data_IF_509801539578
#
_entry.id   IF_509801539578
#
_cell.length_a   1.000
_cell.length_b   1.000
_cell.length_c   1.000
_cell.angle_alpha   90.00
_cell.angle_beta   90.00
_cell.angle_gamma   90.00
#
_symmetry.space_group_name_H-M   'P 1'
#
loop_
_entity.id
_entity.type
_entity.pdbx_description
1 polymer ?
#
# COMPACT_ATOMS: atom_id res chain seq x y z
N UNK A 1 2.03 -16.23 39.50
CA UNK A 1 0.97 -15.35 39.73
C UNK A 1 1.79 -14.27 39.69
N UNK A 2 1.47 -13.87 38.22
CA UNK A 2 2.27 -12.35 38.03
C UNK A 2 1.44 -11.66 37.23
N UNK A 3 1.37 -10.89 38.34
CA UNK A 3 0.49 -9.67 37.99
C UNK A 3 0.77 -8.54 36.95
N UNK A 4 -0.50 -8.75 35.81
CA UNK A 4 -0.69 -7.83 34.73
C UNK A 4 -0.58 -6.59 35.40
N UNK A 5 0.64 -5.67 35.18
CA UNK A 5 0.74 -4.63 34.92
C UNK A 5 -0.58 -4.00 33.92
N UNK A 6 -1.72 -3.66 34.83
CA UNK A 6 -2.53 -2.47 33.71
C UNK A 6 -1.59 -1.19 33.45
N UNK A 7 -0.99 -1.40 32.75
CA UNK A 7 -0.87 -0.23 31.45
C UNK A 7 -1.94 0.77 31.61
N UNK A 8 -2.06 1.66 32.74
CA UNK A 8 -2.82 3.00 33.06
C UNK A 8 -2.77 3.63 31.60
N UNK A 9 -3.82 3.08 30.56
CA UNK A 9 -4.36 3.65 29.34
C UNK A 9 -4.64 4.92 29.78
N UNK A 10 -3.72 6.04 29.39
CA UNK A 10 -3.23 7.10 29.23
C UNK A 10 -4.43 7.90 28.03
N UNK A 11 -5.73 8.53 28.61
CA UNK A 11 -6.33 9.32 27.94
C UNK A 11 -6.13 9.62 26.58
N UNK A 12 -6.59 9.20 25.71
CA UNK A 12 -5.63 10.02 24.32
C UNK A 12 -5.63 11.61 24.23
N UNK A 13 -5.13 11.75 24.29
CA UNK A 13 -4.86 13.56 23.91
C UNK A 13 -5.74 14.21 22.80
N UNK A 14 -6.91 14.52 22.74
CA UNK A 14 -7.59 15.08 22.13
C UNK A 14 -7.43 16.05 21.45
N UNK A 15 -6.69 17.09 22.45
CA UNK A 15 -6.59 18.11 22.00
C UNK A 15 -4.86 17.77 21.16
N UNK A 16 -4.17 17.10 21.26
CA UNK A 16 -2.79 16.84 20.29
C UNK A 16 -3.24 16.69 18.79
N UNK A 17 -4.70 15.66 18.89
CA UNK A 17 -4.94 15.55 17.55
C UNK A 17 -5.44 16.66 16.44
N UNK A 18 -6.18 17.25 17.64
CA UNK A 18 -6.65 19.03 16.96
C UNK A 18 -5.64 19.39 16.81
N UNK A 19 -4.25 19.70 17.48
CA UNK A 19 -3.36 20.69 16.70
C UNK A 19 -2.37 19.99 15.93
N UNK A 20 -2.43 19.03 15.83
CA UNK A 20 -1.89 17.78 14.25
C UNK A 20 -2.42 18.50 12.98
N UNK A 21 -3.74 18.21 13.34
CA UNK A 21 -4.31 18.11 12.08
C UNK A 21 -4.58 20.07 11.66
N UNK A 22 -4.38 20.79 12.27
CA UNK A 22 -4.58 22.14 12.31
C UNK A 22 -2.82 22.07 11.18
N UNK A 23 -1.83 21.95 11.93
CA UNK A 23 -0.19 21.31 11.73
C UNK A 23 -0.38 21.03 10.08
N UNK A 24 -1.08 19.93 9.59
CA UNK A 24 -1.21 18.77 8.74
C UNK A 24 -2.15 20.27 7.59
N UNK A 25 -2.88 20.54 7.56
CA UNK A 25 -3.75 21.74 6.91
C UNK A 25 -3.18 22.66 6.92
N UNK A 26 -1.73 23.37 7.66
CA UNK A 26 -0.98 24.64 7.14
C UNK A 26 -0.31 23.83 5.71
N UNK A 27 0.48 22.71 6.47
CA UNK A 27 1.85 22.28 5.46
C UNK A 27 1.33 21.99 4.19
N UNK A 28 -0.14 21.37 4.03
CA UNK A 28 -0.80 20.77 2.79
C UNK A 28 -1.44 22.48 2.16
N UNK A 29 -1.07 23.45 2.76
CA UNK A 29 -1.88 24.74 1.94
C UNK A 29 -0.94 24.89 1.73
N UNK A 30 0.40 25.14 2.16
CA UNK A 30 1.43 26.12 2.34
C UNK A 30 2.50 25.43 1.06
N UNK A 31 2.69 24.24 0.83
CA UNK A 31 2.53 23.37 -0.22
C UNK A 31 1.82 23.64 -1.37
N UNK A 32 0.72 23.52 -1.36
CA UNK A 32 -0.36 24.34 -2.35
C UNK A 32 0.54 25.57 -3.04
N UNK A 33 0.30 26.60 -2.38
CA UNK A 33 0.71 27.82 -2.48
C UNK A 33 2.00 28.20 -2.97
N UNK A 34 3.04 27.23 -2.52
CA UNK A 34 4.66 27.38 -3.31
C UNK A 34 4.49 26.41 -4.50
N UNK A 35 4.04 25.43 -4.66
CA UNK A 35 3.94 24.93 -5.79
C UNK A 35 3.36 25.32 -7.08
N UNK A 36 2.36 26.48 -6.60
CA UNK A 36 1.47 27.41 -7.52
C UNK A 36 2.58 28.10 -8.13
N UNK A 37 3.00 29.03 -6.96
CA UNK A 37 3.63 29.82 -7.01
C UNK A 37 5.20 29.43 -8.05
N UNK A 38 5.96 28.56 -7.63
CA UNK A 38 6.83 28.30 -8.59
C UNK A 38 6.42 27.79 -9.85
N UNK A 39 5.46 27.06 -10.47
CA UNK A 39 4.95 27.23 -11.42
C UNK A 39 4.60 28.17 -12.64
N UNK A 40 3.93 29.01 -11.80
CA UNK A 40 2.35 29.75 -12.40
C UNK A 40 2.82 31.35 -12.28
N UNK A 41 3.84 31.40 -11.06
CA UNK A 41 4.14 32.75 -10.24
C UNK A 41 3.20 33.65 -10.32
N UNK A 42 1.92 32.91 -9.86
CA UNK A 42 0.47 33.72 -9.05
C UNK A 42 0.23 32.31 -8.18
N UNK A 43 -0.76 32.97 -7.21
CA UNK A 43 -1.19 32.33 -6.44
C UNK A 43 -2.76 31.41 -6.77
N UNK A 44 -2.53 30.54 -6.08
CA UNK A 44 -4.00 29.17 -6.98
C UNK A 44 -5.73 30.17 -6.68
N UNK A 45 -5.92 30.02 -7.71
CA UNK A 45 -7.55 30.99 -7.86
C UNK A 45 -8.50 30.36 -7.04
N UNK A 46 -8.24 28.88 -6.80
CA UNK A 46 -9.47 28.05 -5.41
C UNK A 46 -8.39 27.50 -4.99
N UNK A 47 -7.46 28.39 -4.24
CA UNK A 47 -7.29 28.13 -2.70
C UNK A 47 -7.99 27.65 -1.92
N UNK A 48 -9.39 28.68 -1.46
CA UNK A 48 -9.99 28.86 -0.09
C UNK A 48 -10.95 27.04 -0.10
N UNK A 49 -11.66 27.33 -1.98
CA UNK A 49 -11.72 25.88 -1.92
C UNK A 49 -11.11 24.80 -1.55
N UNK A 50 -10.04 24.44 -2.23
CA UNK A 50 -9.04 23.83 -1.56
C UNK A 50 -8.89 23.33 -0.30
N UNK A 51 -8.49 24.42 1.06
CA UNK A 51 -8.44 24.37 2.25
C UNK A 51 -9.96 24.56 2.65
N UNK A 52 -10.65 24.56 1.91
CA UNK A 52 -12.31 23.91 2.79
C UNK A 52 -12.77 23.04 2.48
N UNK A 53 -12.34 22.58 1.28
CA UNK A 53 -12.22 20.96 1.01
C UNK A 53 -11.39 20.03 2.22
N UNK A 54 -10.32 20.42 2.74
CA UNK A 54 -9.33 19.83 3.52
C UNK A 54 -9.88 19.66 4.39
N UNK A 55 -10.47 20.58 5.16
CA UNK A 55 -10.86 21.32 6.21
C UNK A 55 -12.07 20.52 6.71
N UNK A 56 -12.93 20.43 5.42
CA UNK A 56 -14.39 19.26 5.62
C UNK A 56 -13.82 17.77 6.21
N UNK A 57 -12.72 17.23 5.23
CA UNK A 57 -12.73 16.24 5.26
C UNK A 57 -12.08 16.03 6.51
N UNK A 58 -11.03 16.76 7.12
CA UNK A 58 -10.84 16.69 8.55
C UNK A 58 -11.48 17.02 9.98
N UNK A 59 -12.43 17.44 9.49
CA UNK A 59 -13.52 17.65 10.46
C UNK A 59 -14.40 16.41 10.41
N UNK A 60 -15.02 15.70 9.33
CA UNK A 60 -15.56 14.53 9.05
C UNK A 60 -14.90 14.02 9.80
N UNK A 61 -13.67 13.45 9.13
CA UNK A 61 -13.27 11.72 9.90
C UNK A 61 -12.68 12.42 11.14
N UNK A 62 -12.31 13.52 11.74
CA UNK A 62 -12.65 13.55 13.28
C UNK A 62 -13.59 13.55 13.89
N UNK A 63 -14.91 13.76 13.66
CA UNK A 63 -15.40 13.09 14.22
C UNK A 63 -16.36 12.14 14.02
N UNK A 64 -16.12 11.27 12.82
CA UNK A 64 -16.27 10.23 12.73
C UNK A 64 -15.87 9.02 13.91
N UNK A 65 -14.24 10.05 13.63
CA UNK A 65 -13.22 9.18 15.09
C UNK A 65 -13.77 8.83 16.02
N UNK A 66 -14.76 10.35 16.63
CA UNK A 66 -14.72 10.60 17.91
C UNK A 66 -16.05 9.68 18.64
N UNK A 67 -16.82 9.28 17.51
CA UNK A 67 -18.42 8.86 17.73
C UNK A 67 -18.13 7.28 17.44
N UNK A 68 -17.06 6.56 16.56
CA UNK A 68 -16.84 5.60 16.31
C UNK A 68 -15.93 4.78 17.38
N UNK A 69 -14.22 5.61 17.64
CA UNK A 69 -13.18 5.16 18.10
C UNK A 69 -13.02 5.95 18.93
N UNK A 70 -13.22 6.06 19.72
CA UNK A 70 -13.13 7.18 20.93
C UNK A 70 -11.07 7.21 21.43
N UNK A 71 -10.82 5.77 21.20
CA UNK A 71 -9.28 5.71 21.93
C UNK A 71 -8.66 5.31 20.55
N UNK A 72 -9.22 6.05 19.42
CA UNK A 72 -7.72 5.88 18.15
C UNK A 72 -6.44 6.59 18.71
N UNK A 73 -5.64 6.26 17.97
CA UNK A 73 -4.10 7.06 18.74
C UNK A 73 -4.64 8.41 17.41
N UNK A 74 -3.87 9.68 18.08
CA UNK A 74 -4.62 10.68 17.60
C UNK A 74 -3.30 11.24 16.13
N UNK A 75 -2.50 10.07 15.89
CA UNK A 75 -0.93 10.76 15.16
C UNK A 75 -1.89 10.43 13.52
N UNK A 76 -2.29 9.10 13.89
CA UNK A 76 -2.33 8.22 12.43
C UNK A 76 -3.34 9.31 11.47
N UNK A 77 -4.72 10.04 12.31
CA UNK A 77 -5.25 10.80 11.22
C UNK A 77 -4.89 12.11 10.84
N UNK A 78 -4.16 12.80 11.52
CA UNK A 78 -2.73 13.86 11.01
C UNK A 78 -2.47 13.58 9.33
N UNK A 79 -1.70 12.11 9.88
CA UNK A 79 -0.52 11.46 8.91
C UNK A 79 -1.41 11.64 7.58
N UNK A 80 -2.57 10.92 7.58
CA UNK A 80 -3.25 10.70 6.50
C UNK A 80 -3.78 11.95 5.74
N UNK A 81 -4.36 12.67 6.27
CA UNK A 81 -4.56 13.90 6.00
C UNK A 81 -3.62 14.94 5.00
N UNK A 82 -1.71 14.57 5.82
CA UNK A 82 -1.21 15.28 5.02
C UNK A 82 -0.64 14.53 4.04
N UNK A 83 -0.41 13.15 3.88
CA UNK A 83 0.15 12.30 2.83
C UNK A 83 -1.28 12.46 1.62
N UNK A 84 -2.08 12.74 1.91
CA UNK A 84 -3.33 12.77 0.90
C UNK A 84 -3.42 14.43 0.60
N UNK A 85 -2.82 14.89 1.09
CA UNK A 85 -2.97 16.54 0.64
C UNK A 85 -1.59 16.70 -0.32
N UNK A 86 -1.16 15.90 0.07
CA UNK A 86 0.32 15.96 -0.40
C UNK A 86 0.20 15.27 -2.04
N UNK A 87 -0.02 14.62 -2.01
CA UNK A 87 -0.52 13.60 -3.11
C UNK A 87 -1.53 14.45 -3.92
N UNK A 88 -2.43 15.04 -3.53
CA UNK A 88 -2.90 15.82 -4.18
C UNK A 88 -2.64 16.83 -4.96
N UNK A 89 -2.31 17.85 -4.02
CA UNK A 89 -0.82 18.90 -4.84
C UNK A 89 0.06 18.29 -6.06
N UNK A 90 0.58 17.33 -5.92
CA UNK A 90 1.02 16.44 -6.80
C UNK A 90 0.35 16.23 -7.89
N UNK A 91 -0.60 15.75 -7.76
CA UNK A 91 -1.21 15.34 -8.99
C UNK A 91 -1.57 16.88 -9.47
N UNK A 92 -2.01 17.72 -8.47
CA UNK A 92 -2.20 19.14 -9.32
C UNK A 92 -1.46 19.41 -9.89
N UNK A 93 0.21 19.54 -9.80
CA UNK A 93 1.34 19.98 -10.11
C UNK A 93 1.29 19.40 -11.87
N UNK A 94 0.96 17.85 -12.03
CA UNK A 94 1.34 17.55 -12.93
C UNK A 94 -0.13 17.32 -13.90
N UNK A 95 -1.14 17.90 -13.66
CA UNK A 95 -2.29 17.95 -14.39
C UNK A 95 -2.52 18.70 -15.44
N UNK A 96 -1.50 19.93 -15.82
CA UNK A 96 -1.25 20.37 -17.13
C UNK A 96 -0.34 19.69 -18.51
N UNK A 97 -0.27 18.63 -17.84
CA UNK A 97 0.37 17.68 -18.94
C UNK A 97 -0.57 16.61 -19.25
N UNK A 98 -0.96 16.30 -20.70
CA UNK A 98 -2.20 15.41 -21.23
C UNK A 98 -2.69 14.89 -20.62
N UNK A 99 -2.01 13.30 -20.49
CA UNK A 99 -2.22 11.83 -19.87
C UNK A 99 -3.14 12.39 -17.88
N UNK A 100 -2.72 12.93 -17.61
CA UNK A 100 -2.72 13.05 -16.24
C UNK A 100 -3.69 14.43 -15.57
N UNK A 101 -4.20 15.39 -16.49
CA UNK A 101 -5.71 16.04 -16.46
C UNK A 101 -6.46 15.76 -15.76
N UNK A 102 -6.92 14.74 -16.13
CA UNK A 102 -8.24 14.22 -15.71
C UNK A 102 -8.12 13.30 -14.37
N UNK A 103 -7.44 13.03 -13.66
CA UNK A 103 -6.69 12.71 -12.30
C UNK A 103 -6.97 13.50 -11.30
N UNK A 104 -6.54 14.77 -11.08
CA UNK A 104 -7.54 15.43 -10.06
C UNK A 104 -8.73 15.46 -9.44
N UNK A 105 -9.61 15.41 -10.81
CA UNK A 105 -11.09 14.89 -10.50
C UNK A 105 -11.39 13.71 -10.06
N UNK A 106 -10.44 12.65 -10.58
CA UNK A 106 -10.52 11.03 -9.99
C UNK A 106 -10.21 10.68 -8.43
N UNK A 107 -8.88 11.77 -8.13
CA UNK A 107 -8.04 11.44 -6.96
C UNK A 107 -9.39 11.93 -6.07
N UNK A 108 -10.32 13.21 -5.81
CA UNK A 108 -11.48 13.76 -5.08
C UNK A 108 -12.40 12.71 -4.80
N UNK A 109 -13.46 12.03 -5.95
CA UNK A 109 -13.88 10.55 -5.73
C UNK A 109 -13.50 9.65 -5.27
N UNK A 110 -12.02 9.29 -5.60
CA UNK A 110 -11.35 8.13 -4.73
C UNK A 110 -11.32 8.34 -3.42
N UNK A 111 -10.75 9.88 -2.90
CA UNK A 111 -10.81 10.19 -1.72
C UNK A 111 -12.01 9.73 -0.96
N UNK A 112 -13.14 10.69 -1.52
CA UNK A 112 -14.08 10.44 -1.15
C UNK A 112 -14.87 9.18 -1.00
N UNK A 113 -14.34 8.06 -1.88
CA UNK A 113 -15.21 6.66 -1.44
C UNK A 113 -13.97 6.03 -0.25
N UNK A 114 -13.05 6.47 -0.22
CA UNK A 114 -11.54 6.03 0.87
C UNK A 114 -12.23 6.25 2.11
N UNK A 115 -13.30 7.67 2.28
CA UNK A 115 -13.44 8.24 3.55
C UNK A 115 -14.84 7.58 3.97
N UNK A 116 -15.84 6.99 3.09
CA UNK A 116 -16.71 5.96 3.25
C UNK A 116 -16.17 4.84 3.69
N UNK A 117 -15.68 4.25 2.77
CA UNK A 117 -15.34 2.73 3.04
C UNK A 117 -14.70 3.12 4.49
N UNK A 118 -13.77 3.39 4.91
CA UNK A 118 -13.22 4.01 6.48
C UNK A 118 -14.37 4.19 7.06
N UNK A 119 -15.32 4.86 7.49
CA UNK A 119 -16.30 4.85 8.28
C UNK A 119 -17.32 3.69 8.41
N UNK A 120 -17.43 3.09 7.15
CA UNK A 120 -17.61 1.56 7.61
C UNK A 120 -16.64 0.79 8.35
N UNK A 121 -15.78 0.22 7.62
CA UNK A 121 -14.74 -0.45 8.41
C UNK A 121 -14.75 -0.01 9.80
N UNK A 122 -15.15 1.09 10.31
CA UNK A 122 -14.86 1.33 11.85
C UNK A 122 -16.26 0.91 12.23
N UNK A 123 -17.50 0.95 11.56
CA UNK A 123 -18.46 0.02 12.27
C UNK A 123 -18.89 -1.33 11.98
N UNK A 124 -18.19 -2.31 11.19
CA UNK A 124 -17.83 -3.82 10.79
C UNK A 124 -16.74 -3.81 11.85
N UNK A 125 -15.60 -3.16 12.10
CA UNK A 125 -14.60 -3.76 12.80
C UNK A 125 -14.85 -3.58 14.64
N UNK A 126 -15.94 -2.86 15.00
CA UNK A 126 -16.55 -2.84 16.03
C UNK A 126 -17.22 -4.77 16.61
N UNK A 127 -17.31 -4.71 15.78
CA UNK A 127 -18.21 -6.75 16.05
C UNK A 127 -16.53 -7.58 14.89
N UNK A 128 -15.79 -7.31 15.57
CA UNK A 128 -14.28 -8.05 14.69
C UNK A 128 -14.33 -9.56 15.16
N UNK A 129 -15.24 -10.16 16.03
CA UNK A 129 -15.42 -11.44 16.93
C UNK A 129 -16.49 -11.81 15.79
N UNK A 130 -17.38 -11.30 14.87
CA UNK A 130 -18.02 -11.85 14.22
C UNK A 130 -16.88 -11.76 12.88
N UNK A 131 -16.35 -11.13 12.55
CA UNK A 131 -15.53 -11.80 11.32
C UNK A 131 -14.69 -13.12 11.47
N UNK A 132 -14.22 -13.40 13.11
CA UNK A 132 -13.60 -15.08 12.92
C UNK A 132 -14.33 -15.96 12.66
N UNK A 133 -15.96 -15.81 12.73
CA UNK A 133 -16.93 -16.97 12.49
C UNK A 133 -16.80 -17.34 10.58
N UNK A 134 -16.61 -16.39 9.92
CA UNK A 134 -16.78 -16.14 8.65
C UNK A 134 -15.47 -16.26 7.88
N UNK A 135 -13.97 -16.78 8.85
CA UNK A 135 -12.91 -16.60 8.40
C UNK A 135 -12.73 -17.39 7.16
N UNK A 136 -13.07 -18.81 6.82
CA UNK A 136 -13.22 -19.35 5.10
C UNK A 136 -14.21 -18.88 4.36
N UNK A 137 -15.13 -18.10 4.59
CA UNK A 137 -16.01 -17.50 3.38
C UNK A 137 -14.94 -16.21 3.29
N UNK A 138 -14.52 -15.28 4.10
CA UNK A 138 -13.01 -14.57 3.55
C UNK A 138 -12.12 -15.08 2.84
N UNK A 139 -12.13 -16.29 3.22
CA UNK A 139 -10.44 -16.74 2.39
C UNK A 139 -11.52 -17.18 0.63
N UNK A 140 -12.41 -18.18 0.62
CA UNK A 140 -13.01 -18.11 -0.69
C UNK A 140 -13.56 -16.37 -1.26
N UNK A 141 -13.81 -15.90 -1.09
CA UNK A 141 -14.20 -14.56 -1.03
C UNK A 141 -12.52 -14.05 -2.09
N UNK A 142 -11.32 -13.94 -0.74
CA UNK A 142 -10.47 -13.49 -1.47
C UNK A 142 -9.98 -14.49 -2.75
N UNK A 143 -9.60 -15.77 -2.66
CA UNK A 143 -9.39 -16.13 -3.99
C UNK A 143 -10.44 -16.01 -5.00
N UNK A 144 -11.78 -15.81 -4.99
CA UNK A 144 -12.62 -15.40 -6.02
C UNK A 144 -12.26 -14.00 -6.47
N UNK A 145 -11.89 -12.84 -5.64
CA UNK A 145 -11.26 -11.82 -6.31
C UNK A 145 -10.22 -11.68 -7.14
N UNK A 146 -9.07 -12.45 -6.73
CA UNK A 146 -7.74 -12.98 -7.31
C UNK A 146 -7.87 -13.50 -9.01
N UNK A 147 -8.63 -14.73 -8.80
CA UNK A 147 -9.02 -15.07 -10.16
C UNK A 147 -10.06 -14.29 -10.99
N UNK A 148 -10.74 -13.43 -10.58
CA UNK A 148 -11.58 -12.36 -11.26
C UNK A 148 -11.11 -11.73 -12.50
N UNK A 149 -9.87 -11.55 -12.20
CA UNK A 149 -9.37 -11.00 -13.59
C UNK A 149 -9.12 -12.08 -14.59
N UNK A 150 -8.59 -12.54 -14.10
CA UNK A 150 -8.17 -13.89 -15.16
C UNK A 150 -8.92 -14.99 -15.95
N UNK A 151 -10.61 -14.08 -15.66
CA UNK A 151 -12.02 -14.11 -16.31
C UNK A 151 -11.85 -13.51 -17.60
N UNK A 152 -12.28 -14.72 -18.61
CA UNK A 152 -12.26 -13.95 -20.44
C UNK A 152 -13.91 -13.17 -19.95
N UNK A 153 -13.64 -11.74 -20.75
CA UNK A 153 -14.19 -10.79 -20.68
C UNK A 153 -14.52 -9.91 -19.39
N UNK A 154 -13.93 -10.41 -18.18
CA UNK A 154 -13.91 -9.15 -17.48
C UNK A 154 -12.43 -8.46 -16.88
N UNK A 155 -11.67 -9.43 -17.39
CA UNK A 155 -10.37 -8.85 -17.72
C UNK A 155 -9.36 -8.07 -18.56
N UNK A 156 -10.03 -8.58 -19.60
CA UNK A 156 -10.00 -8.21 -21.10
C UNK A 156 -10.39 -6.49 -21.23
N UNK A 157 -11.50 -6.14 -20.44
CA UNK A 157 -11.33 -4.38 -20.77
C UNK A 157 -10.46 -3.66 -19.92
N UNK A 158 -9.75 -4.06 -19.28
CA UNK A 158 -8.45 -2.83 -18.74
C UNK A 158 -6.81 -3.14 -19.69
N UNK A 159 -6.94 -1.65 -20.27
CA UNK A 159 -5.59 -1.39 -20.95
C UNK A 159 -4.36 -2.53 -20.80
N UNK A 160 -4.31 -3.61 -21.46
CA UNK A 160 -2.98 -4.54 -20.98
C UNK A 160 -1.74 -3.87 -21.13
N UNK A 161 -1.60 -3.30 -20.22
CA UNK A 161 -0.44 -2.63 -20.08
C UNK A 161 1.18 -4.02 -19.95
N UNK A 162 1.36 -4.22 -20.96
CA UNK A 162 2.36 -5.53 -20.84
C UNK A 162 1.80 -6.86 -20.66
N UNK A 163 0.87 -7.04 -20.78
CA UNK A 163 0.52 -8.66 -20.87
C UNK A 163 -0.19 -9.10 -19.55
N UNK A 164 -0.44 -7.91 -18.53
CA UNK A 164 -0.81 -7.92 -16.92
C UNK A 164 -2.21 -7.59 -16.97
N UNK A 165 -2.55 -8.98 -16.17
CA UNK A 165 -4.24 -8.94 -16.22
C UNK A 165 -4.94 -8.71 -14.69
N UNK A 166 -4.88 -6.94 -14.32
CA UNK A 166 -4.34 -6.55 -13.04
C UNK A 166 -6.04 -6.12 -12.99
N UNK A 167 -6.73 -5.40 -13.88
CA UNK A 167 -7.58 -4.36 -13.44
C UNK A 167 -9.04 -5.14 -13.95
N UNK A 168 -10.23 -4.54 -13.32
CA UNK A 168 -11.68 -5.45 -13.79
C UNK A 168 -12.43 -3.93 -14.23
N UNK A 169 -13.09 -3.82 -15.24
CA UNK A 169 -13.24 -2.89 -15.68
C UNK A 169 -15.07 -2.79 -14.92
N UNK A 170 -15.38 -1.85 -13.97
CA UNK A 170 -17.49 -2.35 -14.03
C UNK A 170 -18.21 -0.56 -14.67
N UNK A 171 -18.39 -0.76 -15.82
CA UNK A 171 -18.99 0.34 -16.02
C UNK A 171 -17.41 1.38 -16.38
N UNK A 172 -17.94 2.60 -15.57
CA UNK A 172 -16.75 3.58 -16.11
C UNK A 172 -15.76 3.94 -15.42
N UNK A 173 -15.32 2.56 -14.24
CA UNK A 173 -14.75 2.90 -13.34
C UNK A 173 -14.24 1.37 -13.64
N UNK A 174 -13.12 1.10 -13.14
CA UNK A 174 -11.76 0.59 -13.16
C UNK A 174 -11.37 -0.26 -11.75
N UNK A 175 -11.37 -0.79 -11.14
CA UNK A 175 -11.35 -1.87 -9.83
C UNK A 175 -10.23 -2.86 -10.22
N UNK A 176 -9.44 -2.71 -9.38
CA UNK A 176 -7.95 -4.04 -9.02
C UNK A 176 -8.54 -4.81 -7.82
N UNK A 177 -9.23 -6.01 -8.16
CA UNK A 177 -9.71 -7.34 -7.33
C UNK A 177 -8.54 -7.49 -5.79
N UNK A 178 -7.70 -7.68 -6.40
CA UNK A 178 -6.23 -8.03 -5.70
C UNK A 178 -6.65 -6.86 -4.37
N UNK A 179 -6.47 -5.38 -4.42
CA UNK A 179 -6.22 -4.83 -3.35
C UNK A 179 -7.64 -5.20 -2.09
N UNK A 180 -8.87 -5.34 -2.97
CA UNK A 180 -9.71 -6.07 -1.72
C UNK A 180 -9.06 -7.22 -0.69
N UNK A 181 -8.67 -8.28 -2.12
CA UNK A 181 -8.62 -9.79 -1.40
C UNK A 181 -7.54 -10.09 -0.73
N UNK A 182 -6.58 -8.57 -0.59
CA UNK A 182 -5.26 -8.57 0.46
C UNK A 182 -5.87 -8.45 1.73
N UNK A 183 -6.80 -7.80 1.75
CA UNK A 183 -7.59 -7.32 3.77
C UNK A 183 -8.52 -8.71 3.70
N UNK A 184 -8.51 -9.41 3.13
CA UNK A 184 -9.43 -10.67 3.36
C UNK A 184 -8.98 -11.65 3.84
N UNK A 185 -7.51 -11.50 2.78
CA UNK A 185 -6.50 -12.71 2.88
C UNK A 185 -5.95 -12.53 4.61
N UNK A 186 -5.44 -11.28 5.09
CA UNK A 186 -5.01 -10.66 6.26
C UNK A 186 -6.24 -11.00 7.50
N UNK A 187 -7.69 -10.95 7.17
CA UNK A 187 -8.24 -11.46 8.00
C UNK A 187 -8.17 -12.69 8.68
N UNK A 188 -8.81 -13.53 7.64
CA UNK A 188 -8.23 -14.90 7.65
C UNK A 188 -7.16 -15.09 7.92
N UNK A 189 -5.96 -14.93 7.80
CA UNK A 189 -4.57 -15.91 8.50
C UNK A 189 -4.59 -15.12 10.10
N UNK A 190 -5.26 -13.39 10.07
CA UNK A 190 -5.39 -13.32 11.79
C UNK A 190 -6.56 -14.20 12.39
N UNK A 191 -7.17 -14.13 12.17
CA UNK A 191 -8.45 -15.05 12.99
C UNK A 191 -8.18 -16.65 12.80
N UNK A 192 -6.87 -17.36 11.34
CA UNK A 192 -6.85 -18.89 11.49
C UNK A 192 -5.39 -18.75 13.01
N UNK A 193 -4.33 -17.93 12.62
CA UNK A 193 -3.33 -17.87 13.88
C UNK A 193 -3.61 -17.35 15.28
N UNK A 194 -4.51 -16.90 15.75
CA UNK A 194 -5.26 -16.65 16.86
C UNK A 194 -5.51 -17.90 17.28
N UNK A 195 -6.52 -18.54 16.85
CA UNK A 195 -7.15 -20.22 16.88
C UNK A 195 -5.65 -20.85 17.15
N UNK A 196 -4.75 -21.24 16.39
CA UNK A 196 -4.36 -22.15 16.26
C UNK A 196 -2.74 -21.60 16.69
N UNK A 197 -2.58 -20.60 17.78
CA UNK A 197 -1.45 -20.00 18.09
C UNK A 197 -0.96 -20.95 19.02
N UNK A 198 -1.66 -21.39 19.82
CA UNK A 198 -0.82 -22.85 20.76
C UNK A 198 -0.56 -23.69 19.88
N UNK A 199 -0.63 -24.41 18.86
CA UNK A 199 -0.77 -25.43 18.35
C UNK A 199 0.48 -25.29 17.75
N UNK A 200 1.05 -24.07 16.89
CA UNK A 200 2.06 -23.23 15.65
C UNK A 200 3.11 -22.86 16.83
N UNK A 201 2.36 -22.78 18.13
CA UNK A 201 3.72 -22.28 19.17
C UNK A 201 4.53 -23.31 20.25
N UNK A 202 3.75 -25.02 20.00
CA UNK A 202 4.34 -26.16 19.96
C UNK A 202 5.53 -26.75 19.11
N UNK A 203 6.52 -26.48 20.03
CA UNK A 203 7.74 -27.20 18.97
C UNK A 203 7.55 -28.84 19.51
N UNK A 204 7.09 -29.49 18.50
CA UNK A 204 6.32 -30.91 18.92
C UNK A 204 7.79 -31.97 18.26
N UNK A 205 8.11 -32.12 17.45
CA UNK A 205 9.32 -32.72 16.41
C UNK A 205 10.86 -32.50 16.41
N UNK A 206 11.70 -33.26 17.22
CA UNK A 206 12.81 -33.01 17.40
C UNK A 206 13.74 -33.98 16.14
N UNK A 207 14.18 -32.72 15.54
CA UNK A 207 15.54 -33.11 14.37
C UNK A 207 16.53 -32.93 15.19
N UNK A 208 17.17 -33.81 15.53
CA UNK A 208 19.04 -33.83 16.29
C UNK A 208 18.83 -33.10 17.47
N UNK A 209 18.92 -31.59 17.45
CA UNK A 209 19.35 -30.51 18.65
C UNK A 209 18.17 -29.08 18.60
N UNK A 210 17.66 -29.57 16.91
CA UNK A 210 15.99 -28.60 16.87
C UNK A 210 15.48 -29.04 17.34
N UNK A 211 14.31 -28.11 17.66
CA UNK A 211 12.74 -28.65 17.48
C UNK A 211 12.14 -27.63 16.66
N UNK A 212 11.43 -28.66 15.79
CA UNK A 212 10.58 -28.08 15.02
C UNK A 212 9.58 -28.62 15.24
N UNK A 213 8.10 -27.09 14.83
CA UNK A 213 7.04 -27.49 15.11
C UNK A 213 6.22 -28.53 14.12
N UNK A 214 5.25 -28.78 14.59
CA UNK A 214 4.39 -29.77 13.67
C UNK A 214 3.75 -29.19 12.60
N UNK A 215 3.90 -29.88 11.37
CA UNK A 215 3.48 -29.09 10.34
C UNK A 215 1.91 -29.47 9.53
N UNK A 216 1.27 -30.16 10.36
CA UNK A 216 -0.34 -30.29 10.40
C UNK A 216 -0.81 -29.47 10.52
N UNK A 217 -1.04 -28.54 11.02
CA UNK A 217 -1.35 -27.20 11.54
C UNK A 217 -0.95 -26.11 10.55
N UNK A 218 -0.43 -26.20 9.85
CA UNK A 218 0.07 -25.32 8.53
C UNK A 218 -0.86 -25.89 7.57
N UNK A 219 -0.98 -26.84 6.76
CA UNK A 219 -2.16 -27.00 5.86
C UNK A 219 -3.13 -26.17 4.96
N UNK A 220 -3.97 -25.70 5.70
CA UNK A 220 -4.95 -24.67 5.26
C UNK A 220 -4.09 -23.38 4.89
N UNK A 221 -3.46 -23.14 6.13
CA UNK A 221 -2.61 -21.72 5.75
C UNK A 221 -1.58 -21.76 4.50
N UNK A 222 -0.94 -23.04 4.44
CA UNK A 222 -0.04 -22.88 3.19
C UNK A 222 -0.84 -23.50 1.96
N UNK A 223 -1.71 -24.02 2.15
CA UNK A 223 -2.31 -23.68 1.30
C UNK A 223 -3.34 -22.83 0.53
N UNK A 224 -3.75 -22.12 1.56
CA UNK A 224 -4.34 -20.72 0.86
C UNK A 224 -3.44 -19.84 0.39
N UNK A 225 -1.96 -19.29 1.05
CA UNK A 225 -0.95 -18.96 0.59
C UNK A 225 -0.23 -19.53 -0.69
N UNK A 226 0.14 -21.09 -1.09
CA UNK A 226 0.26 -21.05 -2.00
C UNK A 226 -0.72 -20.75 -3.00
N UNK A 227 -2.30 -21.25 -3.32
CA UNK A 227 -3.14 -20.57 -4.19
C UNK A 227 -3.68 -19.21 -4.18
N UNK A 228 -2.87 -18.67 -3.20
CA UNK A 228 -2.63 -16.72 -3.17
C UNK A 228 -1.71 -16.66 -3.98
N UNK A 229 -0.47 -17.20 -4.06
CA UNK A 229 0.80 -16.91 -4.37
C UNK A 229 0.85 -17.10 -6.32
N UNK A 230 0.18 -18.44 -6.38
CA UNK A 230 0.18 -19.02 -7.72
C UNK A 230 -0.64 -18.08 -8.45
N UNK A 231 -2.16 -17.81 -8.13
CA UNK A 231 -2.83 -16.47 -8.84
C UNK A 231 -2.31 -15.14 -9.34
N UNK A 232 -1.66 -14.57 -8.09
CA UNK A 232 -0.69 -13.73 -8.35
C UNK A 232 0.25 -13.80 -9.68
N UNK A 233 0.92 -14.52 -9.31
CA UNK A 233 1.84 -15.42 -10.79
C UNK A 233 1.50 -15.64 -12.00
N UNK A 234 0.22 -15.82 -11.93
CA UNK A 234 -0.82 -15.69 -13.35
C UNK A 234 -0.50 -14.32 -13.93
N UNK A 235 -1.11 -13.78 -13.18
CA UNK A 235 -1.27 -12.25 -13.29
C UNK A 235 -0.06 -11.77 -13.40
N UNK A 236 0.92 -12.00 -13.07
CA UNK A 236 2.57 -11.51 -13.54
C UNK A 236 2.58 -11.02 -12.67
N UNK A 237 2.30 -10.22 -11.49
CA UNK A 237 2.29 -9.32 -10.38
C UNK A 237 3.39 -9.72 -9.28
N UNK A 238 4.72 -9.67 -9.17
CA UNK A 238 5.90 -10.26 -8.29
C UNK A 238 5.54 -9.24 -7.19
N UNK A 239 5.25 -8.11 -7.89
CA UNK A 239 5.43 -6.82 -6.23
C UNK A 239 4.41 -7.11 -5.24
N UNK A 240 3.30 -7.58 -5.70
CA UNK A 240 2.19 -8.07 -4.46
C UNK A 240 2.51 -9.57 -4.44
N UNK A 241 3.34 -10.20 -4.97
CA UNK A 241 3.25 -11.70 -4.44
C UNK A 241 4.28 -12.04 -3.06
N UNK A 242 5.16 -11.04 -3.51
CA UNK A 242 6.34 -10.57 -2.69
C UNK A 242 5.71 -9.57 -1.16
N UNK A 243 4.89 -9.03 -1.33
CA UNK A 243 4.22 -8.10 -0.19
C UNK A 243 3.12 -9.57 0.46
N UNK A 244 2.32 -9.93 -0.23
CA UNK A 244 2.21 -10.99 0.30
C UNK A 244 2.71 -12.28 1.46
N UNK A 245 3.65 -12.13 0.78
CA UNK A 245 4.89 -13.22 1.24
C UNK A 245 5.31 -12.67 2.85
N UNK A 246 5.53 -11.71 2.62
CA UNK A 246 6.03 -10.66 3.82
C UNK A 246 5.16 -10.25 4.69
N UNK A 247 4.16 -10.14 4.07
CA UNK A 247 2.59 -10.25 5.07
C UNK A 247 2.40 -11.42 6.09
N UNK A 248 2.65 -12.72 5.13
CA UNK A 248 2.20 -13.98 5.92
C UNK A 248 3.16 -14.30 6.73
N UNK A 249 4.05 -13.87 6.87
CA UNK A 249 5.75 -14.48 7.22
C UNK A 249 6.15 -13.18 8.43
N UNK A 250 5.46 -12.39 8.55
CA UNK A 250 5.44 -11.03 9.71
C UNK A 250 4.16 -11.64 10.64
N UNK A 251 3.22 -11.83 10.30
CA UNK A 251 1.98 -12.43 10.72
C UNK A 251 2.08 -13.71 11.65
N UNK A 252 2.86 -14.63 10.87
CA UNK A 252 3.35 -16.16 11.86
C UNK A 252 4.07 -15.35 13.02
N UNK A 253 5.40 -14.49 12.34
CA UNK A 253 6.19 -14.34 13.33
C UNK A 253 5.57 -13.50 14.90
N UNK A 254 4.83 -12.83 14.40
CA UNK A 254 4.37 -11.77 15.98
C UNK A 254 3.40 -12.90 16.53
N UNK A 255 2.75 -13.75 15.84
CA UNK A 255 1.86 -14.77 16.75
C UNK A 255 2.24 -16.06 17.02
N UNK A 256 3.67 -16.52 16.69
CA UNK A 256 4.08 -17.27 17.25
C UNK A 256 5.58 -17.18 18.62
N UNK A 257 5.71 -15.66 18.35
CA UNK A 257 7.12 -15.17 18.61
C UNK A 257 8.48 -16.36 18.35
N UNK A 258 8.45 -16.87 17.25
CA UNK A 258 9.51 -17.85 17.20
C UNK A 258 10.05 -17.35 15.89
N UNK A 259 11.20 -16.66 16.01
CA UNK A 259 12.70 -16.21 14.99
C UNK A 259 12.54 -17.60 13.73
N UNK A 260 12.68 -18.99 14.06
CA UNK A 260 12.96 -20.15 13.58
C UNK A 260 12.07 -19.73 12.41
N UNK A 261 10.60 -19.33 12.24
CA UNK A 261 9.49 -19.20 11.02
C UNK A 261 9.88 -18.03 10.24
N UNK A 262 10.70 -17.18 10.69
CA UNK A 262 11.24 -15.98 10.01
C UNK A 262 12.72 -16.42 9.38
N UNK A 263 13.31 -17.10 10.15
CA UNK A 263 14.54 -18.03 8.99
C UNK A 263 14.34 -18.34 8.02
N UNK A 264 13.41 -19.34 8.26
CA UNK A 264 12.71 -20.34 7.06
C UNK A 264 12.60 -19.79 5.90
N UNK A 265 11.43 -18.64 6.26
CA UNK A 265 10.40 -18.37 5.55
C UNK A 265 11.98 -17.52 4.68
N UNK A 266 12.78 -16.54 4.98
CA UNK A 266 13.47 -15.77 4.27
C UNK A 266 14.67 -17.03 3.32
N UNK A 267 14.91 -17.97 3.99
CA UNK A 267 15.83 -19.04 3.20
C UNK A 267 14.90 -19.64 2.03
N UNK A 268 13.82 -19.72 2.48
CA UNK A 268 12.77 -20.45 1.38
C UNK A 268 12.15 -19.38 0.36
N UNK A 269 12.16 -18.35 0.77
CA UNK A 269 12.12 -16.98 -0.28
C UNK A 269 12.83 -17.02 -1.13
N UNK A 270 14.31 -16.46 -0.39
CA UNK A 270 15.60 -16.40 -1.56
C UNK A 270 15.84 -17.90 -2.78
N UNK A 271 15.70 -19.22 -1.74
CA UNK A 271 15.55 -20.32 -2.69
C UNK A 271 15.20 -20.45 -3.79
N UNK A 272 13.35 -20.12 -3.37
CA UNK A 272 12.39 -19.97 -4.62
C UNK A 272 12.58 -18.95 -5.62
N UNK A 273 12.72 -17.59 -5.16
CA UNK A 273 13.36 -16.94 -6.21
C UNK A 273 14.64 -16.85 -7.15
N UNK A 274 15.24 -17.36 -6.67
CA UNK A 274 16.92 -17.83 -7.46
C UNK A 274 16.05 -19.12 -8.38
N UNK A 275 15.33 -20.49 -7.98
CA UNK A 275 14.87 -21.18 -8.81
C UNK A 275 13.90 -20.33 -9.83
N UNK A 276 12.82 -19.23 -9.51
CA UNK A 276 12.18 -19.07 -9.80
C UNK A 276 12.64 -18.21 -11.24
N UNK A 277 13.60 -17.12 -10.95
CA UNK A 277 14.35 -16.43 -11.40
C UNK A 277 15.11 -17.13 -13.14
N UNK A 278 14.91 -18.56 -12.83
CA UNK A 278 15.74 -19.50 -14.00
C UNK A 278 14.46 -19.88 -14.55
N UNK A 279 13.37 -20.44 -13.84
CA UNK A 279 12.23 -20.84 -14.94
C UNK A 279 11.37 -19.71 -15.78
N UNK A 280 11.52 -18.64 -15.01
CA UNK A 280 10.02 -17.19 -15.40
C UNK A 280 11.61 -16.46 -15.75
N UNK A 281 10.95 -16.28 -17.14
CA UNK A 281 12.37 -14.76 -17.63
C UNK A 281 12.05 -13.59 -17.04
N UNK A 282 10.41 -13.28 -17.03
CA UNK A 282 9.94 -11.77 -16.09
C UNK A 282 10.74 -11.83 -15.06
N UNK A 283 10.57 -13.05 -13.62
CA UNK A 283 10.98 -12.95 -12.31
C UNK A 283 12.39 -12.11 -12.83
N UNK A 284 13.26 -13.32 -13.60
CA UNK A 284 14.92 -13.17 -14.01
C UNK A 284 15.19 -11.54 -14.61
N UNK A 285 14.15 -11.05 -15.42
CA UNK A 285 14.52 -9.87 -15.79
C UNK A 285 14.50 -8.80 -14.65
N UNK A 286 13.15 -9.16 -13.83
CA UNK A 286 13.27 -7.84 -12.73
C UNK A 286 14.34 -7.91 -11.56
N UNK A 287 14.71 -9.30 -11.77
CA UNK A 287 16.25 -9.10 -10.61
C UNK A 287 17.48 -8.64 -11.51
N UNK A 288 17.03 -8.43 -12.54
CA UNK A 288 18.37 -8.10 -13.42
C UNK A 288 17.88 -6.79 -13.36
N UNK A 289 17.01 -5.84 -13.58
CA UNK A 289 17.06 -4.55 -13.43
C UNK A 289 17.00 -4.24 -12.09
N UNK A 290 16.63 -4.83 -11.10
CA UNK A 290 16.92 -4.27 -9.42
C UNK A 290 18.21 -4.07 -9.24
N UNK A 291 19.05 -5.25 -9.80
CA UNK A 291 20.42 -5.12 -9.38
C UNK A 291 21.30 -4.28 -10.49
N UNK A 292 21.37 -4.15 -11.39
CA UNK A 292 21.66 -2.77 -12.58
C UNK A 292 20.86 -2.32 -13.42
N UNK A 293 20.20 -1.45 -13.60
CA UNK A 293 18.71 -1.12 -13.79
C UNK A 293 19.39 -0.30 -15.19
N UNK A 294 20.57 0.74 -14.98
CA UNK A 294 21.48 1.10 -16.40
C UNK A 294 21.75 0.26 -17.42
N UNK A 295 22.12 -1.15 -17.59
CA UNK A 295 22.46 -2.10 -18.39
C UNK A 295 21.52 -2.01 -18.89
N UNK A 296 19.87 -1.79 -18.73
CA UNK A 296 19.20 -2.18 -19.17
C UNK A 296 18.09 -0.71 -20.12
N UNK A 297 18.70 0.42 -20.15
CA UNK A 297 18.39 1.53 -20.52
C UNK A 297 18.54 1.51 -21.75
N UNK A 298 19.15 1.02 -22.92
CA UNK A 298 19.80 1.36 -24.18
C UNK A 298 18.84 1.28 -25.42
N UNK A 299 17.18 1.23 -24.99
CA UNK A 299 16.08 1.84 -25.79
C UNK A 299 14.88 2.50 -25.16
N UNK A 300 14.95 3.42 -25.55
CA UNK A 300 14.00 4.54 -24.72
C UNK A 300 12.65 4.86 -25.88
N UNK A 301 11.56 4.82 -25.30
CA UNK A 301 11.13 4.56 -23.98
C UNK A 301 10.88 3.67 -23.44
N UNK A 302 10.56 1.89 -24.19
CA UNK A 302 9.77 1.01 -23.78
C UNK A 302 10.74 0.03 -23.09
N UNK A 303 11.96 0.56 -22.46
CA UNK A 303 12.93 -0.52 -21.73
C UNK A 303 12.53 -0.54 -20.55
N UNK A 304 12.88 -1.84 -20.01
CA UNK A 304 12.33 -2.10 -18.64
C UNK A 304 13.16 -1.46 -17.35
N UNK A 305 14.56 -0.94 -18.01
CA UNK A 305 15.35 -0.40 -17.21
C UNK A 305 14.91 1.25 -17.39
N UNK A 306 14.19 1.65 -18.02
CA UNK A 306 14.04 3.31 -17.87
C UNK A 306 13.17 3.66 -16.71
N UNK A 307 12.15 3.30 -16.64
CA UNK A 307 11.21 3.95 -15.53
C UNK A 307 11.97 4.03 -13.67
N UNK A 308 13.16 2.60 -13.73
CA UNK A 308 13.70 2.95 -12.08
C UNK A 308 15.01 3.97 -12.42
N UNK A 309 15.73 4.36 -13.41
CA UNK A 309 16.77 4.52 -13.89
C UNK A 309 16.08 6.50 -13.79
N UNK A 310 15.12 6.90 -14.69
CA UNK A 310 14.69 8.30 -14.70
C UNK A 310 14.46 8.32 -12.79
N UNK A 311 13.51 7.39 -12.42
CA UNK A 311 13.29 7.75 -10.93
C UNK A 311 14.38 8.31 -10.07
N UNK A 312 15.08 7.91 -10.46
CA UNK A 312 17.38 7.93 -10.04
C UNK A 312 17.33 9.02 -9.95
N UNK A 313 16.94 9.25 -11.38
CA UNK A 313 17.96 10.69 -11.98
C UNK A 313 17.10 12.04 -11.06
N UNK A 314 15.90 11.39 -11.10
CA UNK A 314 14.99 12.55 -10.51
C UNK A 314 14.81 12.69 -8.84
N UNK A 315 15.58 12.00 -7.98
CA UNK A 315 15.83 11.79 -7.03
C UNK A 315 17.24 12.75 -7.02
N UNK A 316 18.31 11.77 -7.64
CA UNK A 316 19.60 12.67 -7.80
C UNK A 316 19.40 14.29 -8.13
N UNK A 317 18.89 14.61 -9.51
CA UNK A 317 18.55 16.07 -9.47
C UNK A 317 17.85 16.64 -8.26
N UNK A 318 16.92 16.03 -7.06
CA UNK A 318 16.65 16.85 -6.15
C UNK A 318 17.69 17.09 -5.36
N UNK A 319 18.84 15.85 -4.83
CA UNK A 319 19.32 15.93 -3.98
C UNK A 319 19.12 15.85 -2.44
N UNK A 320 19.62 16.42 -1.70
CA UNK A 320 19.16 15.80 0.12
C UNK A 320 17.84 17.32 0.25
N UNK A 321 18.10 18.41 -0.56
CA UNK A 321 16.99 19.56 -0.61
C UNK A 321 15.96 19.73 -1.42
N UNK A 322 16.11 19.31 -2.40
CA UNK A 322 15.18 19.11 -3.77
C UNK A 322 15.88 20.78 -4.41
N UNK A 323 14.54 20.74 -6.02
CA UNK A 323 15.16 22.19 -6.82
C UNK A 323 13.81 23.08 -6.39
N UNK A 324 13.26 22.58 -5.48
CA UNK A 324 12.20 24.23 -4.69
C UNK A 324 10.74 23.61 -4.96
N UNK A 325 9.61 23.93 -3.93
CA UNK A 325 8.33 23.87 -4.78
C UNK A 325 7.54 23.63 -6.08
N UNK A 326 7.05 23.51 -6.55
CA UNK A 326 6.65 23.88 -7.97
C UNK A 326 8.25 23.85 -8.91
N UNK A 327 8.90 23.75 -8.90
CA UNK A 327 10.32 23.66 -9.41
C UNK A 327 10.27 22.45 -10.15
N UNK A 328 11.91 22.02 -10.66
CA UNK A 328 12.10 20.64 -11.35
C UNK A 328 10.97 20.49 -12.95
N UNK A 329 11.46 18.79 -13.00
CA UNK A 329 10.78 18.66 -13.91
C UNK A 329 9.92 17.40 -13.64
N UNK A 330 9.43 16.90 -12.90
CA UNK A 330 8.56 15.63 -12.50
C UNK A 330 7.72 14.82 -13.46
N UNK A 331 7.40 15.77 -14.37
CA UNK A 331 6.71 15.21 -15.83
C UNK A 331 7.66 14.23 -16.40
N UNK A 332 8.95 14.39 -16.31
CA UNK A 332 9.70 13.64 -16.80
C UNK A 332 9.91 12.33 -16.06
N UNK A 333 9.33 12.00 -15.14
CA UNK A 333 9.61 10.51 -14.61
C UNK A 333 8.55 10.16 -14.74
N UNK A 334 8.63 8.60 -15.15
CA UNK A 334 7.55 8.34 -15.80
C UNK A 334 6.33 7.62 -14.47
N UNK A 335 4.73 7.66 -14.91
CA UNK A 335 4.46 7.58 -13.52
C UNK A 335 4.41 8.15 -12.40
N UNK A 336 5.09 9.33 -12.53
CA UNK A 336 5.66 10.68 -11.38
C UNK A 336 4.04 10.38 -10.59
N UNK A 337 3.05 10.21 -10.72
CA UNK A 337 1.60 10.09 -10.46
C UNK A 337 1.00 9.17 -9.10
N UNK A 338 2.26 8.15 -9.58
CA UNK A 338 1.71 6.38 -8.88
C UNK A 338 2.87 6.33 -8.07
N UNK A 339 3.68 5.43 -8.87
CA UNK A 339 4.75 4.36 -8.83
C UNK A 339 5.74 5.43 -8.24
N UNK A 340 6.18 6.44 -8.69
CA UNK A 340 7.60 7.19 -8.66
C UNK A 340 7.05 8.42 -8.08
N UNK A 341 6.10 8.63 -7.30
CA UNK A 341 5.35 10.09 -6.67
C UNK A 341 6.70 10.57 -5.65
N UNK A 342 7.46 9.62 -4.92
CA UNK A 342 8.21 10.45 -3.81
C UNK A 342 9.66 10.99 -4.68
N UNK A 343 9.93 10.28 -5.61
CA UNK A 343 11.08 10.88 -6.88
C UNK A 343 10.89 11.70 -7.24
N UNK A 344 9.28 12.23 -7.97
CA UNK A 344 8.38 13.16 -8.62
C UNK A 344 8.81 14.20 -7.35
N UNK A 345 8.23 14.09 -6.03
CA UNK A 345 8.06 14.79 -4.67
C UNK A 345 9.38 15.41 -4.26
N UNK A 346 10.41 14.92 -4.51
CA UNK A 346 12.10 15.06 -4.01
C UNK A 346 12.74 16.05 -5.20
N UNK A 347 12.54 15.50 -5.94
CA UNK A 347 13.09 16.45 -7.43
C UNK A 347 12.24 17.85 -7.21
N UNK A 348 11.36 17.85 -6.45
CA UNK A 348 10.40 19.32 -5.99
C UNK A 348 10.83 20.09 -4.89
N UNK A 349 11.20 19.00 -3.77
CA UNK A 349 11.41 19.93 -2.24
C UNK A 349 12.73 20.29 -2.33
N UNK A 350 12.44 21.82 -2.48
CA UNK A 350 13.52 22.53 -1.86
C UNK A 350 12.48 24.09 -1.40
N UNK A 351 13.13 24.35 -0.09
CA UNK A 351 13.15 26.03 0.09
C UNK A 351 14.74 26.32 0.15
N UNK A 352 15.22 27.43 -0.97
CA UNK A 352 16.30 27.69 -0.77
C UNK A 352 16.29 28.99 0.42
#
# INVERSE_FOLDING_TARGET
MAALATTSRSKPRRRSELGLLLVGLIVVTFDYVLTTLGVYNRLPARLVVFVAILLGMAVITNLINRWLVPDADPVLLPVVLVLNGLGFVMIMRLAPYEDVAHLAGLQAVWTTIGLVAYAITLIIVRRSRDLERYRYLMLLAAIMLLVMPLVPHLGDAAENVGGVKLWVKIGPASFQPVEASKILLVIFFASYFVEKRELLSMATHRVGRYMLPDLRPFGPIAFAWVCSIAVILLEKDIGFSLLLFILFLAMLWVTTGRWTYLVIGIVAFVVGTYFASRVLVLVGQRIDVWLDPWKYLSCNPNCIGYQPVVGELGLAQGGIAGTGPGLGVPQAIPVAQSDFIFAAKVNQMTVK
#
